data_IF_723032520731
#
_entry.id   IF_723032520731
#
_cell.length_a   1.000
_cell.length_b   1.000
_cell.length_c   1.000
_cell.angle_alpha   90.00
_cell.angle_beta   90.00
_cell.angle_gamma   90.00
#
_symmetry.space_group_name_H-M   'P 1'
#
loop_
_entity.id
_entity.type
_entity.pdbx_description
1 polymer ?
#
# COMPACT_ATOMS: atom_id res chain seq x y z
N UNK A 1 8.38 -17.43 -19.56
CA UNK A 1 9.02 -16.80 -18.59
C UNK A 1 8.23 -16.72 -17.57
N UNK A 2 7.67 -14.85 -17.49
CA UNK A 2 7.50 -14.03 -16.26
C UNK A 2 6.09 -14.80 -15.39
N UNK A 3 4.97 -14.77 -16.13
CA UNK A 3 4.07 -15.68 -16.33
C UNK A 3 4.24 -17.25 -15.54
N UNK A 4 4.82 -18.13 -15.75
CA UNK A 4 5.43 -19.23 -15.05
C UNK A 4 5.82 -19.27 -13.81
N UNK A 5 6.88 -18.14 -13.91
CA UNK A 5 7.52 -18.18 -12.30
C UNK A 5 6.75 -17.59 -11.64
N UNK A 6 6.01 -16.54 -11.72
CA UNK A 6 4.66 -15.97 -10.57
C UNK A 6 3.98 -16.80 -10.67
N UNK A 7 3.67 -18.00 -11.31
CA UNK A 7 2.62 -19.04 -10.84
C UNK A 7 3.00 -20.70 -10.23
N UNK A 8 4.71 -20.45 -10.14
CA UNK A 8 5.40 -21.46 -9.69
C UNK A 8 5.33 -21.97 -8.74
N UNK A 9 5.28 -22.67 -7.66
CA UNK A 9 4.59 -22.59 -5.72
C UNK A 9 6.16 -23.11 -5.93
N UNK A 10 7.16 -23.30 -6.50
CA UNK A 10 8.49 -23.49 -6.03
C UNK A 10 9.41 -22.15 -5.98
N UNK A 11 8.85 -21.03 -7.02
CA UNK A 11 9.10 -19.93 -6.45
C UNK A 11 8.44 -19.21 -4.81
N UNK A 12 9.16 -18.69 -4.06
CA UNK A 12 8.87 -18.12 -3.00
C UNK A 12 8.59 -16.57 -2.53
N UNK A 13 7.57 -15.98 -1.78
CA UNK A 13 7.82 -14.66 -1.12
C UNK A 13 8.17 -14.41 -0.08
N UNK A 14 8.63 -15.66 0.78
CA UNK A 14 9.08 -15.42 1.77
C UNK A 14 10.59 -14.64 1.98
N UNK A 15 10.49 -13.15 2.69
CA UNK A 15 11.26 -12.31 2.95
C UNK A 15 12.58 -13.14 3.49
N UNK A 16 12.48 -13.92 4.33
CA UNK A 16 13.50 -14.47 5.40
C UNK A 16 14.59 -15.13 4.77
N UNK A 17 14.33 -16.11 3.42
CA UNK A 17 14.91 -16.70 2.54
C UNK A 17 16.69 -16.16 2.11
N UNK A 18 17.45 -16.77 2.26
CA UNK A 18 18.41 -16.60 1.92
C UNK A 18 18.38 -15.83 0.01
N UNK A 19 19.29 -14.83 -0.04
CA UNK A 19 19.66 -14.73 -1.18
C UNK A 19 17.77 -13.91 -1.75
N UNK A 20 16.70 -13.59 -1.09
CA UNK A 20 15.62 -12.88 -1.36
C UNK A 20 16.01 -11.69 -1.54
N UNK A 21 15.41 -10.81 -3.07
CA UNK A 21 16.10 -9.72 -3.79
C UNK A 21 14.74 -8.53 -3.49
N UNK A 22 15.19 -8.16 -1.65
CA UNK A 22 14.64 -7.13 -1.38
C UNK A 22 14.76 -5.82 -1.95
N UNK A 23 14.15 -5.00 -1.96
CA UNK A 23 14.08 -3.52 -2.45
C UNK A 23 14.75 -2.31 -1.75
N UNK A 24 15.58 -2.97 -0.40
CA UNK A 24 16.41 -2.50 0.20
C UNK A 24 16.73 -2.75 1.33
N UNK A 25 17.68 -3.06 2.57
CA UNK A 25 17.93 -3.87 3.50
C UNK A 25 16.77 -2.92 4.66
N UNK A 26 16.39 -2.29 4.63
CA UNK A 26 15.38 -1.43 5.74
C UNK A 26 13.62 -2.52 5.13
N UNK A 27 13.61 -2.65 4.30
CA UNK A 27 12.55 -4.02 3.58
C UNK A 27 12.96 -4.85 4.18
N UNK A 28 13.98 -5.96 4.08
CA UNK A 28 14.69 -7.23 4.37
C UNK A 28 14.30 -7.42 5.91
N UNK A 29 15.39 -6.40 6.49
CA UNK A 29 15.09 -6.49 7.85
C UNK A 29 13.39 -6.09 8.57
N UNK A 30 13.07 -5.45 8.65
CA UNK A 30 11.54 -5.13 8.97
C UNK A 30 10.69 -5.82 8.48
N UNK A 31 10.78 -6.86 7.49
CA UNK A 31 9.75 -7.27 6.70
C UNK A 31 10.36 -8.58 7.82
N UNK A 32 11.55 -9.17 7.84
CA UNK A 32 11.64 -10.47 8.16
C UNK A 32 11.32 -10.54 10.28
N UNK A 33 11.17 -9.21 10.58
CA UNK A 33 10.32 -8.88 11.86
C UNK A 33 8.76 -8.62 11.93
N UNK A 34 8.16 -8.50 11.34
CA UNK A 34 6.57 -7.93 11.28
C UNK A 34 6.21 -9.40 10.28
N UNK A 35 6.66 -9.84 9.54
CA UNK A 35 6.14 -11.06 8.94
C UNK A 35 4.72 -10.33 7.48
N UNK A 36 4.62 -9.40 6.94
CA UNK A 36 3.64 -9.04 6.24
C UNK A 36 3.17 -10.23 5.28
N UNK A 37 1.66 -10.53 5.42
CA UNK A 37 1.64 -11.77 4.38
C UNK A 37 1.65 -12.03 3.23
N UNK A 38 1.82 -10.65 2.53
CA UNK A 38 2.42 -10.40 0.84
C UNK A 38 3.64 -11.02 0.99
N UNK A 39 4.65 -11.21 2.06
CA UNK A 39 5.70 -11.98 2.01
C UNK A 39 5.82 -13.17 2.78
N UNK A 40 4.62 -14.01 2.91
CA UNK A 40 4.46 -15.60 3.10
C UNK A 40 4.20 -16.36 1.75
N UNK A 41 4.84 -17.30 1.60
CA UNK A 41 4.36 -18.59 0.87
C UNK A 41 2.96 -19.04 1.76
N UNK A 42 2.35 -20.17 0.72
CA UNK A 42 0.99 -20.81 1.34
C UNK A 42 1.38 -21.94 2.53
N UNK A 43 0.74 -22.09 3.63
CA UNK A 43 -0.75 -22.19 3.95
C UNK A 43 -1.12 -20.51 4.65
N UNK A 44 0.28 -19.90 4.96
CA UNK A 44 -0.67 -18.50 5.62
C UNK A 44 -1.04 -17.34 4.55
N UNK A 45 -0.06 -17.29 3.63
CA UNK A 45 -0.74 -16.33 2.49
C UNK A 45 -2.03 -16.71 2.23
N UNK A 46 -2.65 -17.88 1.95
CA UNK A 46 -3.89 -18.56 1.51
C UNK A 46 -4.73 -17.94 2.62
N UNK A 47 -4.37 -18.49 3.59
CA UNK A 47 -5.21 -17.75 4.93
C UNK A 47 -5.57 -16.20 5.52
N UNK A 48 -4.59 -15.67 5.29
CA UNK A 48 -5.14 -14.10 5.11
C UNK A 48 -5.59 -13.92 3.85
N UNK A 49 -5.13 -14.10 2.63
CA UNK A 49 -5.93 -13.58 1.32
C UNK A 49 -7.33 -13.80 1.17
N UNK A 50 -8.31 -15.63 1.55
CA UNK A 50 -8.97 -15.46 2.30
C UNK A 50 -10.26 -14.75 2.81
N UNK A 51 -9.47 -14.02 3.74
CA UNK A 51 -10.16 -13.54 4.95
C UNK A 51 -10.63 -11.78 3.83
N UNK A 52 -9.76 -11.33 3.36
CA UNK A 52 -9.26 -9.81 2.71
C UNK A 52 -9.59 -10.18 1.27
N UNK A 53 -9.94 -10.87 0.58
CA UNK A 53 -10.61 -11.13 -0.75
C UNK A 53 -12.31 -10.24 -0.31
N UNK A 54 -12.85 -10.90 -0.07
CA UNK A 54 -14.52 -10.39 0.09
C UNK A 54 -14.92 -8.40 -0.07
N UNK A 55 -13.48 -7.74 0.30
CA UNK A 55 -13.57 -6.03 0.37
C UNK A 55 -13.60 -6.18 -1.01
N UNK A 56 -12.40 -7.07 -2.13
CA UNK A 56 -11.83 -6.93 -3.08
C UNK A 56 -12.64 -7.26 -4.51
N UNK A 57 -13.93 -7.49 -4.18
CA UNK A 57 -14.74 -8.39 -5.38
C UNK A 57 -15.01 -7.06 -6.50
N UNK A 58 -14.99 -7.50 -7.49
CA UNK A 58 -15.75 -6.60 -8.55
C UNK A 58 -16.88 -6.28 -8.28
N UNK A 59 -17.65 -5.97 -7.69
CA UNK A 59 -19.56 -5.59 -7.13
C UNK A 59 -18.96 -4.56 -6.05
N UNK A 60 -18.10 -4.64 -4.86
CA UNK A 60 -17.64 -3.86 -4.32
C UNK A 60 -16.82 -2.77 -4.70
N UNK A 61 -15.60 -2.92 -5.68
CA UNK A 61 -15.00 -1.83 -6.54
C UNK A 61 -15.95 -0.98 -7.13
N UNK A 62 -16.76 -1.77 -8.03
CA UNK A 62 -17.99 -1.09 -8.85
C UNK A 62 -18.57 0.10 -7.88
N UNK A 63 -18.77 -0.22 -6.76
CA UNK A 63 -19.67 0.41 -5.61
C UNK A 63 -18.61 1.44 -5.23
N UNK A 64 -17.84 1.22 -5.46
CA UNK A 64 -16.49 2.55 -4.99
C UNK A 64 -16.45 3.72 -5.77
N UNK A 65 -17.16 3.35 -7.38
CA UNK A 65 -16.89 4.59 -8.24
C UNK A 65 -17.50 5.56 -8.27
N UNK A 66 -18.79 6.02 -7.89
CA UNK A 66 -19.41 7.44 -7.59
C UNK A 66 -18.38 8.37 -6.21
N UNK A 67 -17.85 7.31 -4.99
CA UNK A 67 -17.59 8.25 -3.98
C UNK A 67 -15.89 8.11 -4.23
N UNK A 68 -14.75 7.93 -5.46
CA UNK A 68 -13.80 8.06 -6.08
C UNK A 68 -14.13 9.09 -6.93
N UNK A 69 -14.70 9.11 -7.95
CA UNK A 69 -15.40 10.20 -8.79
C UNK A 69 -14.99 11.20 -8.36
N UNK A 70 -16.13 11.77 -7.16
CA UNK A 70 -16.40 12.81 -6.37
C UNK A 70 -15.19 13.17 -6.01
N UNK A 71 -14.00 12.53 -5.21
CA UNK A 71 -12.89 12.53 -4.78
C UNK A 71 -11.63 13.21 -5.75
N UNK A 72 -12.18 12.92 -7.23
CA UNK A 72 -11.08 13.18 -7.98
C UNK A 72 -11.36 14.43 -8.79
N UNK A 73 -12.97 14.75 -8.46
CA UNK A 73 -13.34 15.76 -9.37
C UNK A 73 -12.51 16.94 -8.10
N UNK A 74 -12.95 16.82 -6.95
CA UNK A 74 -12.69 17.73 -5.75
C UNK A 74 -10.78 17.98 -5.76
N UNK A 75 -10.38 16.93 -6.33
CA UNK A 75 -9.23 17.30 -6.24
C UNK A 75 -8.38 18.12 -7.41
N UNK A 76 -8.96 17.82 -8.27
CA UNK A 76 -8.97 18.76 -9.91
C UNK A 76 -9.47 19.90 -9.74
N UNK A 77 -10.66 20.28 -9.46
CA UNK A 77 -11.14 21.66 -8.74
C UNK A 77 -10.44 22.67 -8.24
N UNK A 78 -9.71 22.15 -6.43
CA UNK A 78 -8.48 22.35 -6.31
C UNK A 78 -7.13 23.18 -6.78
N UNK A 79 -7.22 22.13 -7.67
CA UNK A 79 -6.04 22.28 -8.38
C UNK A 79 -6.14 23.67 -9.95
N UNK A 80 -6.97 23.52 -10.29
CA UNK A 80 -7.30 24.85 -11.28
C UNK A 80 -8.01 26.11 -10.21
N UNK A 81 -8.53 26.32 -9.26
CA UNK A 81 -8.17 27.20 -8.42
C UNK A 81 -6.94 27.66 -7.94
N UNK A 82 -6.08 27.13 -7.32
CA UNK A 82 -4.81 27.07 -7.22
C UNK A 82 -4.07 27.80 -8.74
N UNK A 83 -4.20 27.88 -9.36
CA UNK A 83 -3.64 28.08 -10.43
C UNK A 83 -1.87 26.87 -11.26
N UNK A 84 -1.37 27.37 -11.71
CA UNK A 84 -0.49 26.78 -12.41
C UNK A 84 1.05 27.04 -12.15
N UNK A 85 2.31 26.82 -12.29
CA UNK A 85 2.56 24.96 -12.51
C UNK A 85 2.19 24.37 -11.46
N UNK A 86 2.28 22.93 -11.45
CA UNK A 86 1.47 22.12 -10.39
C UNK A 86 2.52 20.68 -10.53
N UNK A 87 2.73 20.07 -9.45
CA UNK A 87 3.41 18.54 -10.25
C UNK A 87 2.15 18.07 -9.73
N UNK A 88 2.17 17.22 -10.81
CA UNK A 88 0.86 15.95 -11.32
C UNK A 88 1.07 14.96 -10.08
N UNK A 89 2.49 14.67 -9.64
CA UNK A 89 2.17 13.15 -8.91
C UNK A 89 2.13 13.86 -7.33
N UNK A 90 2.42 14.69 -6.74
CA UNK A 90 1.96 14.84 -5.32
C UNK A 90 0.72 15.87 -5.49
N UNK A 91 0.05 16.52 -6.22
CA UNK A 91 -1.45 17.25 -6.10
C UNK A 91 -1.93 16.13 -6.62
N UNK A 92 -2.07 15.08 -7.62
CA UNK A 92 -3.30 14.35 -8.17
C UNK A 92 -3.06 12.71 -7.69
N UNK A 93 -1.68 12.13 -8.25
CA UNK A 93 -1.65 10.86 -8.37
C UNK A 93 -1.22 10.09 -7.00
N UNK A 94 -0.51 10.79 -6.03
CA UNK A 94 -0.55 10.68 -5.02
C UNK A 94 -1.56 10.61 -4.02
N UNK A 95 -2.47 11.55 -4.61
CA UNK A 95 -3.41 12.34 -3.65
C UNK A 95 -4.60 11.04 -3.57
N UNK A 96 -5.10 11.05 -5.21
CA UNK A 96 -6.14 9.88 -5.00
C UNK A 96 -5.91 8.58 -4.99
N UNK A 97 -4.69 7.87 -5.13
CA UNK A 97 -4.57 6.44 -4.24
C UNK A 97 -4.73 6.71 -3.36
N UNK A 98 -4.04 7.40 -2.38
CA UNK A 98 -4.24 7.48 -0.53
C UNK A 98 -5.82 7.46 -0.41
N UNK A 99 -6.54 8.44 -0.36
CA UNK A 99 -7.58 8.52 -0.83
C UNK A 99 -8.31 7.13 -0.85
N UNK A 100 -8.48 6.66 -1.84
CA UNK A 100 -8.95 5.19 -2.43
C UNK A 100 -8.98 4.59 -1.03
N UNK A 101 -7.73 4.09 -1.25
CA UNK A 101 -7.04 2.99 -0.32
C UNK A 101 -7.54 3.20 1.48
N UNK A 102 -7.56 4.98 1.98
CA UNK A 102 -8.00 5.06 3.16
C UNK A 102 -9.65 4.97 3.50
N UNK A 103 -10.49 5.36 1.96
CA UNK A 103 -11.60 5.14 2.25
C UNK A 103 -12.25 3.67 1.99
N UNK A 104 -11.50 2.42 1.34
CA UNK A 104 -11.57 1.48 1.66
C UNK A 104 -11.14 0.59 3.19
N UNK A 105 -10.15 1.45 3.78
CA UNK A 105 -9.75 0.93 5.19
C UNK A 105 -10.82 1.37 6.39
N UNK A 106 -11.14 2.15 5.78
CA UNK A 106 -12.49 3.25 7.06
C UNK A 106 -11.14 4.28 7.46
N UNK A 107 -10.26 4.35 7.35
CA UNK A 107 -9.19 5.62 7.76
C UNK A 107 -9.91 7.10 8.20
N UNK A 108 -9.87 7.43 8.93
CA UNK A 108 -10.59 8.91 9.40
C UNK A 108 -9.72 10.05 8.27
N UNK A 109 -10.39 11.11 7.61
CA UNK A 109 -9.90 12.14 6.90
C UNK A 109 -8.33 12.65 7.18
N UNK A 110 -8.28 12.70 8.72
CA UNK A 110 -7.20 13.50 9.51
C UNK A 110 -6.18 12.66 9.39
N UNK A 111 -6.47 11.26 9.34
CA UNK A 111 -5.08 10.60 9.20
C UNK A 111 -4.35 9.94 7.86
N UNK A 112 -4.89 10.77 7.22
CA UNK A 112 -4.57 10.89 5.48
C UNK A 112 -2.89 11.02 5.19
N UNK A 113 -2.39 12.12 6.09
CA UNK A 113 -0.98 12.49 6.24
C UNK A 113 -0.11 11.76 6.19
N UNK A 114 -0.53 11.17 7.99
CA UNK A 114 -0.13 10.04 8.24
C UNK A 114 0.57 8.86 7.33
N UNK A 115 -0.87 8.28 6.87
CA UNK A 115 -0.69 7.09 6.15
C UNK A 115 -0.13 7.52 4.74
N UNK A 116 -0.21 8.45 4.34
CA UNK A 116 1.28 9.10 3.40
C UNK A 116 2.17 8.50 3.36
N UNK A 117 2.64 8.99 4.86
CA UNK A 117 4.16 9.11 5.28
C UNK A 117 4.36 7.72 5.52
N UNK A 118 3.32 6.75 5.90
CA UNK A 118 3.98 5.46 6.07
C UNK A 118 4.61 4.27 5.20
N UNK A 119 3.13 5.46 4.17
CA UNK A 119 3.71 4.36 2.13
C UNK A 119 4.53 4.93 1.79
N UNK A 120 5.07 6.02 1.59
CA UNK A 120 6.59 6.31 1.60
C UNK A 120 7.22 5.82 1.95
N UNK A 121 7.62 5.82 3.61
CA UNK A 121 8.76 4.88 4.42
C UNK A 121 8.88 3.85 3.67
N UNK A 122 7.54 3.23 4.23
CA UNK A 122 7.66 1.79 3.86
C UNK A 122 8.32 1.12 2.42
N UNK A 123 7.85 2.04 1.39
CA UNK A 123 8.11 1.66 0.01
C UNK A 123 9.60 2.11 -0.63
N UNK A 124 10.11 2.95 0.22
CA UNK A 124 11.72 3.89 0.11
C UNK A 124 12.54 2.67 0.09
N UNK A 125 13.76 2.58 -0.82
CA UNK A 125 14.55 1.65 -1.15
C UNK A 125 15.91 2.62 0.15
N UNK A 126 15.82 3.74 0.49
CA UNK A 126 16.25 4.28 1.11
C UNK A 126 16.14 4.09 2.81
N UNK A 127 15.31 3.83 2.67
CA UNK A 127 14.84 4.00 4.05
C UNK A 127 15.10 2.87 5.20
N UNK A 128 15.58 2.83 6.24
CA UNK A 128 16.14 1.74 7.20
C UNK A 128 15.19 0.93 7.71
N UNK A 129 15.79 -0.04 8.56
CA UNK A 129 14.75 -1.15 9.37
C UNK A 129 13.95 -0.58 10.20
N UNK A 130 14.42 0.54 11.17
CA UNK A 130 14.05 1.19 12.22
C UNK A 130 12.88 2.46 11.71
N UNK A 131 12.88 3.26 10.18
CA UNK A 131 12.36 4.04 10.12
C UNK A 131 10.78 3.26 9.57
N UNK A 132 11.45 2.31 8.85
CA UNK A 132 10.04 1.15 8.56
C UNK A 132 8.75 0.38 9.71
N UNK A 133 9.87 0.04 10.37
CA UNK A 133 9.64 -0.54 11.66
C UNK A 133 8.68 0.61 12.23
N UNK A 134 8.98 1.88 12.62
CA UNK A 134 8.45 2.87 13.15
C UNK A 134 7.22 3.25 12.38
N UNK A 135 6.96 3.72 11.06
CA UNK A 135 6.21 3.87 10.05
C UNK A 135 4.90 3.03 10.53
N UNK A 136 5.11 1.29 9.98
CA UNK A 136 4.34 0.32 10.44
C UNK A 136 3.75 -0.07 11.61
N UNK A 137 4.71 -0.04 12.61
CA UNK A 137 3.79 0.36 14.37
C UNK A 137 2.83 1.51 14.25
N UNK A 138 2.64 2.49 13.94
CA UNK A 138 2.09 3.45 13.89
C UNK A 138 1.06 3.36 13.32
N UNK A 139 0.52 2.73 12.48
CA UNK A 139 -0.94 2.05 11.86
C UNK A 139 -1.30 1.31 12.61
N UNK A 140 -1.14 0.61 13.43
CA UNK A 140 -1.55 0.00 14.92
C UNK A 140 -2.29 0.92 15.91
N UNK A 141 -1.76 2.07 15.68
CA UNK A 141 -2.48 3.51 16.75
C UNK A 141 -3.43 3.99 15.78
N UNK A 142 -4.11 3.32 14.42
CA UNK A 142 -5.26 3.81 14.20
C UNK A 142 -6.23 2.78 14.10
N UNK A 143 -6.08 1.59 14.97
CA UNK A 143 -7.27 0.38 14.88
C UNK A 143 -7.90 0.37 16.01
#
# INVERSE_FOLDING_TARGET
DVRELLSDPRVSADIRRPGFPALGEGEQEAGARFRPFIRTDAPEHTRYRRMLLPAFTVRRVRAMRPAVQARVDEILDGMLAAGGPVDLVSAYANAVSTLVICELLGIPRHDLEFFRDVTRISGSRNSTAEQVSEALGGLFGLL
#
